data_IF_098065645383
#
_entry.id   IF_098065645383
#
_cell.length_a   1.000
_cell.length_b   1.000
_cell.length_c   1.000
_cell.angle_alpha   90.00
_cell.angle_beta   90.00
_cell.angle_gamma   90.00
#
_symmetry.space_group_name_H-M   'P 1'
#
loop_
_entity.id
_entity.type
_entity.pdbx_description
1 polymer ?
#
# COMPACT_ATOMS: atom_id res chain seq x y z
N UNK A 1 25.08 3.88 -1.50
CA UNK A 1 23.57 4.20 -1.91
C UNK A 1 23.34 5.40 -1.64
N UNK A 2 23.15 6.19 -3.15
CA UNK A 2 22.86 7.44 -3.19
C UNK A 2 21.52 7.91 -2.19
N UNK A 3 22.03 8.58 -1.10
CA UNK A 3 20.93 9.07 0.06
C UNK A 3 19.13 9.78 -0.93
N UNK A 4 18.00 8.51 -0.68
CA UNK A 4 16.77 8.58 -1.25
C UNK A 4 16.74 7.68 -2.60
N UNK A 5 17.42 7.18 -2.87
CA UNK A 5 17.20 6.06 -4.35
C UNK A 5 15.82 5.63 -3.81
N UNK A 6 15.79 4.37 -2.74
CA UNK A 6 14.29 4.05 -2.22
C UNK A 6 13.10 4.82 -2.47
N UNK A 7 12.87 5.77 -1.95
CA UNK A 7 12.08 6.78 -2.32
C UNK A 7 11.96 7.13 -3.37
N UNK A 8 12.81 7.39 -4.49
CA UNK A 8 12.72 7.52 -5.81
C UNK A 8 11.84 6.36 -6.63
N UNK A 9 12.64 5.01 -6.43
CA UNK A 9 12.11 4.02 -6.90
C UNK A 9 10.70 3.90 -6.57
N UNK A 10 10.49 4.01 -5.12
CA UNK A 10 8.77 3.93 -4.74
C UNK A 10 7.82 5.18 -5.61
N UNK A 11 8.41 6.37 -5.64
CA UNK A 11 7.78 7.49 -6.50
C UNK A 11 7.58 6.71 -7.91
N UNK A 12 8.58 6.36 -8.34
CA UNK A 12 8.40 6.13 -9.67
C UNK A 12 7.45 4.57 -10.07
N UNK A 13 7.27 3.79 -9.16
CA UNK A 13 6.08 2.65 -9.08
C UNK A 13 4.84 3.00 -9.24
N UNK A 14 5.08 4.23 -7.85
CA UNK A 14 3.31 4.95 -7.64
C UNK A 14 3.21 5.37 -9.31
N UNK A 15 3.62 6.20 -9.99
CA UNK A 15 3.23 6.75 -11.02
C UNK A 15 3.07 5.86 -12.28
N UNK A 16 4.22 5.01 -12.30
CA UNK A 16 4.00 4.26 -13.36
C UNK A 16 3.05 3.40 -13.11
N UNK A 17 2.77 2.65 -12.01
CA UNK A 17 1.37 1.52 -11.89
C UNK A 17 -0.30 2.54 -11.57
N UNK A 18 0.23 4.03 -11.34
CA UNK A 18 -1.17 5.02 -11.12
C UNK A 18 -1.72 4.56 -9.82
N UNK A 19 -1.14 3.99 -8.64
CA UNK A 19 -1.24 3.27 -7.62
C UNK A 19 -2.34 4.02 -6.69
N UNK A 20 -2.51 5.18 -7.26
CA UNK A 20 -3.29 6.59 -6.41
C UNK A 20 -4.79 6.10 -7.21
N UNK A 21 -4.70 6.34 -8.11
CA UNK A 21 -6.54 5.80 -8.67
C UNK A 21 -6.49 4.71 -8.33
N UNK A 22 -6.17 3.26 -8.70
CA UNK A 22 -6.61 2.09 -8.18
C UNK A 22 -7.37 2.01 -6.47
N UNK A 23 -6.25 2.77 -5.88
CA UNK A 23 -6.39 2.97 -4.44
C UNK A 23 -7.45 4.15 -4.37
N UNK A 24 -8.25 5.28 -4.93
CA UNK A 24 -9.08 5.94 -4.92
C UNK A 24 -10.38 5.30 -5.42
N UNK A 25 -10.82 4.38 -6.61
CA UNK A 25 -11.58 3.15 -6.76
C UNK A 25 -12.05 2.51 -5.34
N UNK A 26 -10.73 2.46 -4.50
CA UNK A 26 -11.86 1.50 -3.80
C UNK A 26 -12.91 2.19 -2.76
N UNK A 27 -14.24 1.01 -3.18
CA UNK A 27 -15.10 1.58 -2.28
C UNK A 27 -15.15 0.78 -0.67
N UNK A 28 -15.67 1.25 0.00
CA UNK A 28 -15.55 1.07 1.84
C UNK A 28 -16.78 0.63 2.00
N UNK A 29 -17.51 -0.75 2.01
CA UNK A 29 -19.01 -1.31 1.93
C UNK A 29 -19.22 -0.98 3.54
N UNK A 30 -18.51 -0.39 4.47
CA UNK A 30 -18.46 -0.56 6.00
C UNK A 30 -19.46 0.57 6.42
N UNK A 31 -20.45 0.44 7.25
CA UNK A 31 -21.39 1.54 7.59
C UNK A 31 -20.44 2.63 8.66
N UNK A 32 -19.43 2.17 9.27
CA UNK A 32 -18.68 3.02 9.80
C UNK A 32 -17.39 2.66 10.05
N UNK A 33 -16.46 2.56 9.30
CA UNK A 33 -15.34 1.96 9.13
C UNK A 33 -14.41 3.07 10.72
N UNK A 34 -13.69 2.45 11.27
CA UNK A 34 -12.47 3.27 12.27
C UNK A 34 -11.41 3.04 11.98
N UNK A 35 -11.35 2.61 10.43
CA UNK A 35 -9.56 2.88 9.18
C UNK A 35 -10.17 2.98 8.52
N UNK A 36 -9.37 4.19 7.41
CA UNK A 36 -9.16 4.54 6.17
C UNK A 36 -8.72 2.99 5.67
N UNK A 37 -9.86 2.59 4.58
CA UNK A 37 -9.40 1.38 3.72
C UNK A 37 -8.24 1.84 3.22
N UNK A 38 -7.89 2.63 2.58
CA UNK A 38 -6.87 2.71 1.68
C UNK A 38 -5.56 3.20 2.20
N UNK A 39 -5.60 3.36 3.56
CA UNK A 39 -3.91 3.37 4.61
C UNK A 39 -4.02 1.68 4.77
N UNK A 40 -4.71 0.99 5.35
CA UNK A 40 -4.98 -0.21 5.66
C UNK A 40 -4.38 -1.30 3.89
N UNK A 41 -4.92 -1.36 2.81
CA UNK A 41 -4.44 -1.62 1.96
C UNK A 41 -3.12 -1.52 1.54
N UNK A 42 -2.61 -0.13 1.27
CA UNK A 42 -1.58 0.62 1.27
C UNK A 42 -0.40 -0.08 2.29
N UNK A 43 -0.41 -0.91 3.42
CA UNK A 43 0.33 -1.28 4.46
C UNK A 43 -0.02 -2.76 4.55
N UNK A 44 -0.69 -3.38 3.80
CA UNK A 44 -0.73 -4.45 3.09
C UNK A 44 -0.04 -5.36 2.12
N UNK A 45 -0.17 -3.63 0.87
CA UNK A 45 1.11 -4.22 -0.16
C UNK A 45 2.48 -3.93 0.24
N UNK A 46 2.42 -2.84 1.05
CA UNK A 46 3.98 -2.40 1.77
C UNK A 46 4.31 -4.15 2.42
N UNK A 47 3.87 -4.77 3.08
CA UNK A 47 4.03 -6.13 3.67
C UNK A 47 4.50 -7.06 2.96
N UNK A 48 3.60 -7.47 1.79
CA UNK A 48 3.81 -8.15 0.51
C UNK A 48 5.33 -7.71 -0.03
N UNK A 49 5.44 -6.49 -0.61
CA UNK A 49 6.39 -5.99 -1.32
C UNK A 49 8.04 -6.55 -0.47
N UNK A 50 7.97 -6.60 1.00
CA UNK A 50 8.99 -6.77 2.18
C UNK A 50 8.26 -8.54 2.27
N UNK A 51 7.97 -9.55 1.47
CA UNK A 51 7.69 -10.40 1.57
C UNK A 51 7.23 -11.33 3.01
N UNK A 52 6.37 -10.55 3.63
CA UNK A 52 5.60 -11.11 4.33
C UNK A 52 4.39 -11.52 3.70
N UNK A 53 3.99 -12.82 3.72
CA UNK A 53 3.22 -13.89 2.73
C UNK A 53 1.67 -13.61 2.99
N UNK A 54 1.54 -13.22 4.65
CA UNK A 54 0.11 -13.20 5.05
C UNK A 54 -0.02 -12.16 6.27
N UNK A 55 -0.77 -11.81 7.23
CA UNK A 55 -1.05 -11.08 8.43
C UNK A 55 -0.80 -12.45 9.27
N UNK A 56 -1.24 -13.82 8.81
CA UNK A 56 -1.13 -14.55 9.50
C UNK A 56 0.57 -14.88 10.18
N UNK A 57 1.40 -14.70 9.74
CA UNK A 57 2.93 -14.61 9.65
C UNK A 57 3.53 -13.90 10.40
N UNK A 58 2.86 -12.77 11.32
CA UNK A 58 2.87 -11.64 12.09
C UNK A 58 2.36 -12.25 13.14
N UNK A 59 1.78 -13.64 13.36
CA UNK A 59 1.84 -13.98 14.81
C UNK A 59 2.49 -14.93 15.86
#
# INVERSE_FOLDING_TARGET
MRKNYFAKLVKYMKNVYNINDGLNELTDGRINPTYDTTKVVTLVLLGFLLRIKSFNELN
#
